data_IF_597918816769
#
_entry.id   IF_597918816769
#
_cell.length_a   1.000
_cell.length_b   1.000
_cell.length_c   1.000
_cell.angle_alpha   90.00
_cell.angle_beta   90.00
_cell.angle_gamma   90.00
#
_symmetry.space_group_name_H-M   'P 1'
#
loop_
_entity.id
_entity.type
_entity.pdbx_description
1 polymer ?
#
# COMPACT_ATOMS: atom_id res chain seq x y z
N UNK A 1 -17.41 -0.86 16.37
CA UNK A 1 -16.63 -1.54 14.57
C UNK A 1 -15.35 -0.48 14.73
N UNK A 2 -14.39 -1.23 14.28
CA UNK A 2 -12.73 -0.41 14.20
C UNK A 2 -12.71 -0.79 12.93
N UNK A 3 -12.25 0.60 12.40
CA UNK A 3 -11.45 0.79 10.89
C UNK A 3 -10.41 0.86 11.11
N UNK A 4 -9.71 0.31 10.23
CA UNK A 4 -7.79 -0.23 10.50
C UNK A 4 -7.40 0.24 9.03
N UNK A 5 -7.08 1.20 8.83
CA UNK A 5 -6.19 1.34 7.23
C UNK A 5 -5.26 0.51 7.17
N UNK A 6 -4.93 0.09 5.58
CA UNK A 6 -4.09 -0.78 5.37
C UNK A 6 -3.01 -0.08 4.08
N UNK A 7 -2.16 -0.35 3.69
CA UNK A 7 -0.99 0.10 2.39
C UNK A 7 -0.62 -1.57 2.56
N UNK A 8 0.41 -1.28 1.60
CA UNK A 8 1.26 -3.20 1.34
C UNK A 8 2.24 -2.24 1.24
N UNK A 9 3.46 -3.18 1.30
CA UNK A 9 4.72 -2.34 0.28
C UNK A 9 5.50 -3.58 0.11
N UNK A 10 5.84 -2.89 -1.36
CA UNK A 10 7.10 -3.61 -2.01
C UNK A 10 8.18 -3.05 -2.79
N UNK A 11 9.01 -3.30 -2.44
CA UNK A 11 10.38 -2.74 -3.33
C UNK A 11 10.13 -1.49 -2.89
N UNK A 12 10.14 -1.12 -1.70
CA UNK A 12 9.83 0.43 -1.03
C UNK A 12 9.25 1.55 -1.68
N UNK A 13 8.17 0.84 -2.42
CA UNK A 13 6.78 1.49 -2.67
C UNK A 13 5.32 1.26 -2.14
N UNK A 14 4.67 1.90 -1.94
CA UNK A 14 3.20 1.56 -1.49
C UNK A 14 2.51 0.85 -2.40
N UNK A 15 2.00 -0.43 -2.87
CA UNK A 15 1.30 -1.06 -3.88
C UNK A 15 0.20 -1.69 -3.36
N UNK A 16 -0.26 -2.42 -4.18
CA UNK A 16 -1.76 -3.25 -4.30
C UNK A 16 -1.62 -4.49 -4.96
N UNK A 17 -1.69 -5.59 -4.87
CA UNK A 17 -1.57 -7.15 -5.03
C UNK A 17 -3.03 -6.99 -6.30
N UNK A 18 -3.28 -7.26 -7.50
CA UNK A 18 -4.71 -7.49 -7.77
C UNK A 18 -5.02 -9.34 -7.31
N UNK A 19 -5.60 -9.32 -6.46
CA UNK A 19 -5.82 -10.54 -5.61
C UNK A 19 -4.83 -11.64 -5.42
N UNK A 20 -3.50 -10.67 -4.76
CA UNK A 20 -2.27 -11.39 -4.66
C UNK A 20 -1.72 -11.49 -5.22
N UNK A 21 -1.54 -11.47 -6.82
CA UNK A 21 -0.94 -11.79 -7.61
C UNK A 21 0.43 -10.54 -7.30
N UNK A 22 1.68 -11.30 -7.79
CA UNK A 22 2.81 -10.49 -7.44
C UNK A 22 3.18 -9.48 -8.92
N UNK A 23 3.18 -10.18 -9.97
CA UNK A 23 3.48 -10.15 -11.33
C UNK A 23 1.94 -8.99 -11.78
N UNK A 24 0.70 -8.71 -11.15
CA UNK A 24 -0.35 -7.86 -11.26
C UNK A 24 -0.23 -6.71 -10.25
N UNK A 25 0.75 -6.04 -10.07
CA UNK A 25 0.97 -5.01 -8.88
C UNK A 25 0.53 -3.49 -9.45
N UNK A 26 -0.31 -2.82 -8.74
CA UNK A 26 -0.10 -1.19 -9.12
C UNK A 26 0.34 -0.07 -8.06
N UNK A 27 1.28 0.18 -8.73
CA UNK A 27 1.88 1.54 -7.55
C UNK A 27 0.84 2.86 -7.39
N UNK A 28 1.04 3.01 -5.58
CA UNK A 28 -0.04 4.17 -5.66
C UNK A 28 1.05 5.40 -5.22
N UNK A 29 2.23 5.23 -4.45
CA UNK A 29 2.88 5.91 -4.16
C UNK A 29 4.99 5.33 -3.99
N UNK A 30 5.45 6.17 -4.26
CA UNK A 30 6.59 5.81 -4.32
C UNK A 30 7.51 6.13 -2.28
N UNK A 31 6.45 7.13 -1.50
CA UNK A 31 6.70 7.24 -0.20
C UNK A 31 5.76 6.61 0.59
N UNK A 32 5.88 5.31 1.32
CA UNK A 32 4.85 4.90 1.86
C UNK A 32 5.08 5.22 3.51
N UNK A 33 5.95 6.09 3.68
CA UNK A 33 5.75 7.11 5.10
C UNK A 33 4.78 7.84 5.12
N UNK A 34 4.94 8.87 3.95
CA UNK A 34 3.90 9.41 4.14
C UNK A 34 2.94 9.17 3.43
N UNK A 35 2.44 8.20 2.85
CA UNK A 35 1.34 7.28 2.29
C UNK A 35 0.49 6.61 3.80
N UNK A 36 0.97 6.05 4.91
CA UNK A 36 0.85 5.69 6.06
C UNK A 36 0.49 7.29 6.89
N UNK A 37 0.93 7.73 7.22
CA UNK A 37 1.14 9.45 7.71
C UNK A 37 -0.75 9.52 7.60
N UNK A 38 -0.85 9.45 6.04
CA UNK A 38 -2.33 10.00 5.71
C UNK A 38 -3.89 9.66 6.41
N UNK A 39 -3.42 8.24 7.36
CA UNK A 39 -4.38 7.82 8.64
C UNK A 39 -4.22 7.76 9.92
N UNK A 40 -3.36 8.75 10.28
CA UNK A 40 -2.82 8.80 11.69
C UNK A 40 -3.59 9.79 12.23
#
# INVERSE_FOLDING_TARGET
>A
MLLIPAIDLKDGKCVRLRQGRMDDATVFSDDPVAMAGQWV
#
